data_IF_790926552945
#
_entry.id   IF_790926552945
#
_cell.length_a   1.000
_cell.length_b   1.000
_cell.length_c   1.000
_cell.angle_alpha   90.00
_cell.angle_beta   90.00
_cell.angle_gamma   90.00
#
_symmetry.space_group_name_H-M   'P 1'
#
loop_
_entity.id
_entity.type
_entity.pdbx_description
1 polymer ?
#
# COMPACT_ATOMS: atom_id res chain seq x y z
N UNK A 1 19.37 19.45 0.61
CA UNK A 1 19.39 18.47 1.52
C UNK A 1 19.64 17.05 0.63
N UNK A 2 21.09 16.94 1.78
CA UNK A 2 22.20 16.07 0.49
C UNK A 2 21.59 14.68 0.65
N UNK A 3 22.22 13.41 -0.62
CA UNK A 3 21.91 12.20 0.10
C UNK A 3 21.55 11.35 0.52
N UNK A 4 22.57 11.41 1.77
CA UNK A 4 22.42 10.68 3.02
C UNK A 4 21.32 11.02 3.55
N UNK A 5 21.39 12.37 3.97
CA UNK A 5 19.98 12.78 4.77
C UNK A 5 18.36 12.48 4.33
N UNK A 6 18.45 12.49 2.78
CA UNK A 6 17.21 11.34 2.39
C UNK A 6 17.63 10.21 2.33
N UNK A 7 18.47 9.30 2.62
CA UNK A 7 18.46 7.75 2.72
C UNK A 7 18.18 7.69 4.56
N UNK A 8 18.74 8.58 5.33
CA UNK A 8 18.49 8.12 6.57
C UNK A 8 16.46 8.86 7.21
N UNK A 9 16.06 9.35 6.34
CA UNK A 9 14.97 9.79 6.52
C UNK A 9 14.18 8.66 6.17
N UNK A 10 14.41 8.51 4.70
CA UNK A 10 13.52 6.71 4.28
C UNK A 10 13.44 5.87 5.02
N UNK A 11 14.53 5.68 5.91
CA UNK A 11 15.03 3.83 6.23
C UNK A 11 14.25 4.67 7.51
N UNK A 12 14.20 5.54 8.42
CA UNK A 12 13.11 6.70 9.53
C UNK A 12 12.00 6.03 9.19
N UNK A 13 11.65 6.67 8.20
CA UNK A 13 10.23 6.92 7.93
C UNK A 13 9.45 5.35 7.91
N UNK A 14 10.26 4.66 7.04
CA UNK A 14 10.01 2.76 7.17
C UNK A 14 10.16 2.26 8.40
N UNK A 15 10.71 2.45 9.15
CA UNK A 15 10.58 1.61 10.41
C UNK A 15 9.63 2.14 11.19
N UNK A 16 9.44 3.67 11.13
CA UNK A 16 8.01 4.06 11.99
C UNK A 16 6.80 3.61 11.26
N UNK A 17 6.52 3.53 9.71
CA UNK A 17 5.48 2.50 9.58
C UNK A 17 5.26 1.42 9.87
N UNK A 18 6.34 1.16 10.06
CA UNK A 18 6.16 -0.97 11.20
C UNK A 18 5.78 -0.83 12.35
N UNK A 19 6.77 0.26 13.05
CA UNK A 19 6.05 0.59 14.71
C UNK A 19 4.75 0.93 14.36
N UNK A 20 4.10 1.81 13.73
CA UNK A 20 2.83 2.00 13.94
C UNK A 20 1.54 1.10 12.84
N UNK A 21 2.23 0.47 12.41
CA UNK A 21 1.63 -1.20 11.86
C UNK A 21 1.50 -1.95 13.24
N UNK A 22 2.35 -2.41 13.80
CA UNK A 22 2.04 -2.88 14.67
C UNK A 22 1.50 -2.83 15.69
N UNK A 23 1.71 -1.53 15.85
CA UNK A 23 0.77 -0.56 17.31
C UNK A 23 -0.47 -0.69 16.88
N UNK A 24 -1.00 -0.37 15.34
CA UNK A 24 -2.65 -0.19 15.27
C UNK A 24 -2.72 -1.59 15.38
N UNK A 25 -2.47 -2.50 14.76
CA UNK A 25 -2.73 -3.96 14.94
C UNK A 25 -3.13 -4.70 15.60
N UNK A 26 -2.00 -4.34 17.13
CA UNK A 26 -2.70 -4.33 18.74
C UNK A 26 -4.26 -3.94 18.74
N UNK A 27 -4.22 -2.77 18.73
CA UNK A 27 -5.53 -1.78 18.98
C UNK A 27 -6.94 -2.65 18.11
N UNK A 28 -6.35 -2.96 17.08
CA UNK A 28 -7.54 -4.15 15.95
C UNK A 28 -7.71 -4.92 16.78
N UNK A 29 -6.90 -5.66 17.06
CA UNK A 29 -7.23 -7.04 18.07
C UNK A 29 -8.07 -6.68 19.37
N UNK A 30 -7.84 -5.91 20.22
CA UNK A 30 -8.35 -5.22 21.03
C UNK A 30 -9.59 -4.40 21.05
N UNK A 31 -10.14 -4.20 19.99
CA UNK A 31 -10.88 -3.14 19.84
C UNK A 31 -12.42 -4.22 19.84
N UNK A 32 -13.38 -3.25 20.78
CA UNK A 32 -15.15 -3.97 20.35
C UNK A 32 -16.18 -3.27 19.89
N UNK A 33 -15.67 -2.23 19.61
CA UNK A 33 -16.90 -1.81 18.24
C UNK A 33 -16.56 -1.41 17.04
N UNK A 34 -17.63 -1.81 16.04
CA UNK A 34 -17.50 -2.10 14.47
C UNK A 34 -16.58 -0.94 13.88
N UNK A 35 -16.98 0.24 13.97
CA UNK A 35 -16.49 1.32 13.88
C UNK A 35 -15.00 1.79 14.38
N UNK A 36 -15.04 1.32 15.66
CA UNK A 36 -13.09 1.14 15.87
C UNK A 36 -12.36 0.66 15.36
N UNK A 37 -12.79 -0.96 14.90
CA UNK A 37 -12.17 -2.05 14.03
C UNK A 37 -12.04 -1.47 12.87
N UNK A 38 -12.85 -0.69 12.37
CA UNK A 38 -13.13 -0.12 10.59
C UNK A 38 -12.28 1.40 10.67
N UNK A 39 -11.87 1.87 11.44
CA UNK A 39 -11.06 3.20 11.55
C UNK A 39 -9.55 2.37 11.97
N UNK A 40 -9.46 1.79 12.74
CA UNK A 40 -8.14 1.33 12.36
C UNK A 40 -7.57 0.41 11.13
N UNK A 41 -8.34 -0.71 10.91
CA UNK A 41 -7.94 -1.20 9.58
C UNK A 41 -7.88 -0.34 8.27
N UNK A 42 -8.21 0.53 8.03
CA UNK A 42 -8.13 1.54 7.41
C UNK A 42 -6.88 2.57 7.53
N UNK A 43 -6.68 3.05 8.34
CA UNK A 43 -5.13 3.28 8.95
C UNK A 43 -4.24 2.69 9.07
N UNK A 44 -4.39 1.27 8.83
CA UNK A 44 -3.57 0.01 9.15
C UNK A 44 -2.60 0.08 7.34
N UNK A 45 -4.45 0.42 6.63
CA UNK A 45 -4.34 0.06 4.61
C UNK A 45 -3.44 1.46 4.32
N UNK A 46 -3.51 2.97 5.50
CA UNK A 46 -2.64 4.14 5.20
C UNK A 46 -0.88 4.07 5.49
N UNK A 47 -0.62 3.58 6.35
CA UNK A 47 0.05 3.21 6.96
C UNK A 47 0.92 2.15 6.11
N UNK A 48 0.32 0.90 5.94
CA UNK A 48 0.47 -0.24 4.53
C UNK A 48 1.34 0.84 2.98
N UNK A 49 0.15 1.70 2.68
CA UNK A 49 0.50 2.97 1.34
C UNK A 49 1.76 3.38 1.92
N UNK A 50 2.49 4.10 3.00
CA UNK A 50 2.97 5.17 3.31
C UNK A 50 4.72 4.13 3.08
N UNK A 51 4.04 2.90 3.88
CA UNK A 51 5.55 2.29 3.62
C UNK A 51 5.77 1.89 2.53
N UNK A 52 5.04 1.67 1.78
CA UNK A 52 5.54 0.71 0.03
C UNK A 52 5.71 2.26 -0.49
N UNK A 53 5.81 3.35 -0.55
CA UNK A 53 6.51 4.62 -0.66
C UNK A 53 7.91 4.74 -0.62
N UNK A 54 8.13 4.03 0.87
CA UNK A 54 9.76 4.28 1.26
C UNK A 54 10.45 3.15 0.60
N UNK A 55 9.83 1.97 0.28
CA UNK A 55 10.22 0.48 -0.05
C UNK A 55 11.49 0.38 -1.49
N UNK A 56 11.04 1.06 -2.29
CA UNK A 56 11.70 1.53 -3.51
C UNK A 56 13.29 2.18 -3.15
N UNK A 57 13.15 3.58 -2.64
CA UNK A 57 14.32 3.91 -2.20
C UNK A 57 15.43 3.72 -1.35
N UNK A 58 14.68 2.20 -0.75
CA UNK A 58 15.57 0.91 -0.13
C UNK A 58 15.64 0.29 -0.30
N UNK A 59 15.77 -0.19 -1.71
CA UNK A 59 16.05 -1.30 -2.37
C UNK A 59 17.60 -1.29 -3.47
N UNK A 60 17.56 0.63 -3.51
CA UNK A 60 18.54 0.81 -4.80
C UNK A 60 20.07 0.64 -3.86
N UNK A 61 20.28 -0.54 -3.64
CA UNK A 61 21.65 -0.98 -3.42
C UNK A 61 22.08 -2.17 -3.96
N UNK A 62 22.36 -2.76 -4.82
CA UNK A 62 22.82 -3.31 -6.03
C UNK A 62 22.38 -4.15 -6.66
N UNK A 63 23.09 -4.09 -7.96
CA UNK A 63 22.62 -5.13 -9.09
C UNK A 63 21.50 -4.26 -9.93
N UNK A 64 21.83 -3.77 -10.82
CA UNK A 64 20.99 -3.59 -12.19
C UNK A 64 21.15 -4.40 -13.08
N UNK A 65 20.01 -5.48 -12.29
CA UNK A 65 19.72 -6.45 -13.84
C UNK A 65 18.66 -5.64 -14.28
N UNK A 66 19.45 -5.23 -15.81
CA UNK A 66 18.50 -5.25 -17.04
C UNK A 66 17.62 -6.35 -17.52
N UNK A 67 16.89 -6.97 -16.88
CA UNK A 67 15.71 -7.74 -17.36
C UNK A 67 14.63 -6.76 -17.52
N UNK A 68 14.80 -6.04 -18.64
CA UNK A 68 13.79 -5.35 -19.39
C UNK A 68 11.90 -5.44 -19.41
N UNK A 69 11.78 -6.41 -18.37
CA UNK A 69 10.40 -6.72 -18.54
C UNK A 69 9.44 -5.33 -18.47
N UNK A 70 8.85 -5.28 -18.77
CA UNK A 70 8.02 -4.18 -19.43
C UNK A 70 7.20 -4.21 -18.24
N UNK A 71 7.11 -2.73 -17.90
CA UNK A 71 6.69 -2.50 -16.61
C UNK A 71 5.62 -2.50 -16.86
N UNK A 72 4.46 -2.96 -15.84
CA UNK A 72 3.50 -3.18 -15.81
C UNK A 72 2.41 -1.88 -14.63
N UNK A 73 1.05 -2.28 -15.29
CA UNK A 73 0.45 -1.15 -14.03
C UNK A 73 0.97 -1.51 -12.49
N UNK A 74 0.87 -2.66 -12.08
CA UNK A 74 1.14 -3.49 -10.62
C UNK A 74 2.78 -2.89 -10.31
N UNK A 75 3.52 -2.02 -11.16
CA UNK A 75 4.65 -1.85 -10.69
C UNK A 75 5.00 -0.06 -10.35
N UNK A 76 3.75 0.35 -11.11
CA UNK A 76 3.64 1.75 -11.06
C UNK A 76 2.56 2.26 -9.57
N UNK A 77 1.61 1.30 -9.26
CA UNK A 77 0.62 2.16 -8.38
C UNK A 77 0.48 -0.09 -7.58
N UNK A 78 -0.08 0.10 -6.19
CA UNK A 78 -0.25 -1.02 -5.27
C UNK A 78 -1.60 -1.07 -4.75
N UNK A 79 -2.35 -1.89 -4.96
CA UNK A 79 -3.51 -2.48 -4.44
C UNK A 79 -3.35 -3.06 -2.93
N UNK A 80 -3.70 -2.61 -2.23
CA UNK A 80 -3.63 -3.03 -0.50
C UNK A 80 -5.53 -3.58 0.10
N UNK A 81 -5.92 -4.87 -0.09
CA UNK A 81 -7.33 -4.45 0.77
C UNK A 81 -7.05 -4.23 1.91
N UNK A 82 -8.19 -3.53 2.23
CA UNK A 82 -8.38 -2.77 3.63
C UNK A 82 -9.03 -4.55 4.64
N UNK A 83 -8.68 -5.26 5.18
CA UNK A 83 -9.39 -6.25 6.15
C UNK A 83 -10.65 -5.13 6.55
N UNK A 84 -12.13 -5.51 5.94
CA UNK A 84 -12.81 -5.00 6.44
C UNK A 84 -13.14 -5.14 7.41
N UNK A 85 -13.91 -4.80 8.79
CA UNK A 85 -14.75 -5.60 9.96
C UNK A 85 -16.16 -5.87 9.69
N UNK A 86 -16.45 -5.80 7.96
CA UNK A 86 -17.76 -5.93 8.04
C UNK A 86 -18.32 -7.74 7.45
N UNK A 87 -17.24 -7.97 8.04
CA UNK A 87 -17.17 -9.87 7.29
C UNK A 87 -17.52 -10.28 6.25
N UNK A 88 -16.48 -9.53 4.98
CA UNK A 88 -16.80 -10.25 3.94
C UNK A 88 -18.03 -9.57 2.98
N UNK A 89 -18.96 -8.49 3.42
CA UNK A 89 -20.02 -8.08 2.99
C UNK A 89 -19.86 -6.77 1.89
N UNK A 90 -18.65 -6.30 2.43
CA UNK A 90 -17.96 -4.64 1.84
C UNK A 90 -16.42 -5.28 1.45
N UNK A 91 -16.12 -5.35 0.15
CA UNK A 91 -14.40 -5.12 -0.01
C UNK A 91 -14.24 -3.81 -0.06
N UNK A 92 -13.10 -3.10 0.90
CA UNK A 92 -12.50 -2.29 0.82
C UNK A 92 -10.79 -2.34 0.02
N UNK A 93 -10.41 -1.23 -0.52
CA UNK A 93 -9.32 -1.43 -0.95
C UNK A 93 -8.82 0.02 -1.34
N UNK A 94 -7.60 -0.17 -1.23
CA UNK A 94 -7.04 1.39 -1.69
C UNK A 94 -5.62 1.32 -2.29
N UNK A 95 -5.78 2.24 -3.19
CA UNK A 95 -4.63 1.92 -4.25
C UNK A 95 -3.35 3.35 -4.12
N UNK A 96 -2.73 2.82 -3.64
CA UNK A 96 -1.30 3.57 -3.47
C UNK A 96 -0.60 3.99 -5.02
N UNK A 97 -0.28 4.97 -5.25
CA UNK A 97 0.50 5.96 -6.35
C UNK A 97 2.08 5.55 -5.47
N UNK A 98 2.72 4.94 -6.41
CA UNK A 98 4.53 4.68 -6.42
C UNK A 98 5.22 5.55 -7.24
N UNK A 99 4.52 6.03 -8.49
CA UNK A 99 5.19 6.38 -9.68
C UNK A 99 5.04 7.23 -10.23
N UNK A 100 3.54 7.58 -9.93
CA UNK A 100 2.73 8.60 -11.45
C UNK A 100 2.99 10.08 -10.82
N UNK A 101 3.64 11.28 -11.49
CA UNK A 101 3.46 12.36 -11.21
C UNK A 101 1.68 12.98 -11.94
N UNK A 102 1.68 12.41 -13.05
CA UNK A 102 0.54 12.46 -14.07
C UNK A 102 -0.81 11.96 -13.12
N UNK A 103 -1.80 12.92 -12.66
CA UNK A 103 -3.04 12.20 -12.11
C UNK A 103 -3.44 11.20 -13.38
N UNK A 104 -3.95 11.41 -14.75
CA UNK A 104 -4.46 11.05 -14.96
C UNK A 104 -3.95 9.31 -15.41
N UNK A 105 -2.52 9.44 -15.58
CA UNK A 105 -1.78 8.02 -16.04
C UNK A 105 -1.87 7.71 -14.46
N UNK A 106 -2.31 7.63 -13.32
CA UNK A 106 -2.24 7.08 -12.29
C UNK A 106 -3.68 6.73 -12.04
N UNK A 107 -4.94 7.03 -12.41
CA UNK A 107 -6.06 6.84 -12.26
C UNK A 107 -6.31 5.94 -13.37
N UNK A 108 -5.53 5.97 -14.43
CA UNK A 108 -5.61 4.35 -15.57
C UNK A 108 -5.00 3.58 -14.97
N UNK A 109 -3.98 3.54 -14.37
CA UNK A 109 -3.93 2.19 -14.08
C UNK A 109 -4.79 1.96 -12.81
N UNK A 110 -5.14 2.78 -12.23
CA UNK A 110 -5.98 2.41 -11.02
C UNK A 110 -7.10 1.59 -11.41
N UNK A 111 -7.75 1.97 -12.46
CA UNK A 111 -8.65 1.24 -13.44
C UNK A 111 -8.29 -0.17 -13.99
N UNK A 112 -7.00 -0.37 -14.21
CA UNK A 112 -6.78 -1.34 -14.59
C UNK A 112 -6.65 -2.15 -13.60
N UNK A 113 -5.97 -2.12 -12.20
CA UNK A 113 -5.91 -2.69 -11.04
C UNK A 113 -7.30 -3.28 -10.74
N UNK A 114 -7.96 -2.47 -10.82
CA UNK A 114 -9.29 -2.39 -10.13
C UNK A 114 -10.40 -3.11 -10.66
N UNK A 115 -10.14 -2.96 -11.74
CA UNK A 115 -11.52 -3.98 -12.36
C UNK A 115 -10.99 -5.45 -12.60
N UNK A 116 -9.19 -5.87 -12.56
CA UNK A 116 -8.56 -6.98 -12.33
C UNK A 116 -9.28 -7.47 -10.66
N UNK A 117 -9.31 -6.90 -9.60
CA UNK A 117 -9.31 -7.02 -8.61
C UNK A 117 -10.99 -7.61 -8.18
N UNK A 118 -11.29 -6.67 -8.71
CA UNK A 118 -13.12 -6.82 -8.43
C UNK A 118 -13.39 -8.13 -9.19
N UNK A 119 -13.25 -8.53 -10.73
CA UNK A 119 -13.65 -9.57 -11.73
C UNK A 119 -12.79 -11.13 -10.96
N UNK A 120 -11.99 -11.13 -10.06
CA UNK A 120 -11.61 -12.07 -9.07
C UNK A 120 -11.93 -12.34 -7.94
N UNK A 121 -12.72 -10.97 -7.69
CA UNK A 121 -13.28 -11.45 -6.02
C UNK A 121 -15.28 -12.00 -6.39
N UNK A 122 -15.64 -11.90 -8.01
CA UNK A 122 -16.69 -11.71 -8.21
C UNK A 122 -16.66 -13.64 -8.45
N UNK A 123 -15.39 -13.97 -9.39
CA UNK A 123 -15.37 -15.29 -9.55
C UNK A 123 -14.78 -16.34 -8.49
N UNK A 124 -15.28 -15.71 -7.56
CA UNK A 124 -14.89 -16.50 -6.02
C UNK A 124 -15.92 -16.83 -5.22
N UNK A 125 -17.28 -16.05 -6.08
CA UNK A 125 -18.78 -16.32 -5.21
C UNK A 125 -19.26 -17.46 -7.05
#
# INVERSE_FOLDING_TARGET
MDLIQLILETRLGFKECNKARRFLNALLKSAKSLRKKHNLATSIGQIKSFREKFRPQLITGEGHHENKRKETASCRVKWNDVDSAFNSRIRTGVVTNLKHIEPLLFLKDCKAIFQRRILNALKKY
#
